data_IF_681664780396
#
_entry.id   IF_681664780396
#
_cell.length_a   1.000
_cell.length_b   1.000
_cell.length_c   1.000
_cell.angle_alpha   90.00
_cell.angle_beta   90.00
_cell.angle_gamma   90.00
#
_symmetry.space_group_name_H-M   'P 1'
#
loop_
_entity.id
_entity.type
_entity.pdbx_description
1 polymer ?
#
# COMPACT_ATOMS: atom_id res chain seq x y z
N UNK A 1 0.35 17.99 -0.47
CA UNK A 1 1.36 18.31 0.38
C UNK A 1 2.88 17.74 -0.38
N UNK A 2 2.56 16.17 -1.13
CA UNK A 2 3.19 15.54 -1.51
C UNK A 2 3.83 16.18 -3.03
N UNK A 3 3.41 17.34 -3.82
CA UNK A 3 3.85 18.10 -4.63
C UNK A 3 4.73 19.02 -3.92
N UNK A 4 4.94 19.59 -3.00
CA UNK A 4 5.73 20.43 -1.92
C UNK A 4 6.89 19.46 -1.41
N UNK A 5 6.99 18.53 -1.27
CA UNK A 5 7.67 17.73 0.20
C UNK A 5 7.67 15.93 -0.29
N UNK A 6 8.75 15.93 -1.27
CA UNK A 6 9.24 14.75 -1.74
C UNK A 6 8.89 13.53 -0.97
N UNK A 7 8.90 13.80 0.37
CA UNK A 7 8.78 12.57 1.76
C UNK A 7 7.33 12.01 1.35
N UNK A 8 6.48 12.95 0.93
CA UNK A 8 5.06 12.64 0.85
C UNK A 8 4.68 11.83 -0.31
N UNK A 9 5.79 12.10 -1.48
CA UNK A 9 5.79 11.53 -2.91
C UNK A 9 6.25 9.85 -2.20
N UNK A 10 7.40 9.68 -1.76
CA UNK A 10 7.69 8.46 -1.52
C UNK A 10 6.63 7.81 -0.67
N UNK A 11 5.94 8.37 0.27
CA UNK A 11 5.00 7.44 1.24
C UNK A 11 4.13 7.11 0.23
N UNK A 12 2.97 8.51 -1.09
CA UNK A 12 2.29 7.81 -1.96
C UNK A 12 2.48 6.49 -2.68
N UNK A 13 4.05 6.00 -2.87
CA UNK A 13 4.53 5.12 -3.22
C UNK A 13 4.10 3.79 -2.63
N UNK A 14 4.17 4.18 -1.09
CA UNK A 14 4.35 3.38 -0.25
C UNK A 14 2.91 2.54 -0.28
N UNK A 15 1.90 3.67 0.03
CA UNK A 15 0.61 3.44 -0.17
C UNK A 15 -0.08 2.68 -1.39
N UNK A 16 0.72 3.21 -2.58
CA UNK A 16 0.16 2.18 -3.44
C UNK A 16 0.68 0.86 -4.09
N UNK A 17 1.68 0.91 -3.24
CA UNK A 17 2.12 -0.61 -3.42
C UNK A 17 1.96 -1.62 -2.20
N UNK A 18 1.45 -1.11 -0.72
CA UNK A 18 0.53 -1.55 -0.02
C UNK A 18 -0.88 -2.24 -0.50
N UNK A 19 -1.59 -1.13 -1.49
CA UNK A 19 -2.94 -1.94 -2.20
C UNK A 19 -2.40 -2.94 -2.65
N UNK A 20 -1.99 -2.61 -3.76
CA UNK A 20 -1.35 -4.01 -4.84
C UNK A 20 -1.09 -4.85 -4.15
N UNK A 21 -0.60 -5.28 -3.09
CA UNK A 21 0.18 -6.31 -2.13
C UNK A 21 -1.11 -6.70 -1.64
N UNK A 22 -1.90 -5.79 -0.55
CA UNK A 22 -3.29 -6.32 -0.28
C UNK A 22 -4.36 -7.01 -1.17
N UNK A 23 -4.01 -6.41 -2.36
CA UNK A 23 -5.23 -7.20 -3.45
C UNK A 23 -4.37 -8.54 -3.97
N UNK A 24 -3.67 -8.66 -3.94
CA UNK A 24 -2.57 -9.83 -4.04
C UNK A 24 -2.88 -10.92 -3.50
N UNK A 25 -2.81 -10.60 -1.88
CA UNK A 25 -2.89 -11.56 -0.75
C UNK A 25 -4.10 -11.73 -0.57
N UNK A 26 -4.88 -11.11 -0.21
CA UNK A 26 -6.59 -11.02 -0.42
C UNK A 26 -7.48 -12.30 -1.36
N UNK A 27 -6.71 -12.11 -2.49
CA UNK A 27 -7.40 -12.87 -3.61
C UNK A 27 -6.37 -14.04 -4.58
N UNK A 28 -5.15 -14.15 -3.42
CA UNK A 28 -4.46 -15.05 -3.48
C UNK A 28 -3.56 -14.76 -4.99
N UNK A 29 -3.71 -14.30 -5.64
CA UNK A 29 -3.32 -13.75 -7.04
C UNK A 29 -2.00 -14.27 -7.10
N UNK A 30 -0.61 -14.32 -6.47
CA UNK A 30 0.58 -15.23 -6.51
C UNK A 30 0.06 -16.35 -7.07
N UNK A 31 -0.53 -17.37 -5.98
CA UNK A 31 -0.76 -18.78 -5.88
C UNK A 31 -1.47 -19.13 -7.57
N UNK A 32 -2.63 -18.23 -7.73
CA UNK A 32 -3.55 -18.31 -9.19
C UNK A 32 -2.01 -17.97 -10.64
N UNK A 33 -1.11 -16.92 -10.12
CA UNK A 33 0.02 -16.98 -11.40
C UNK A 33 1.05 -17.81 -11.38
N UNK A 34 0.85 -19.13 -10.32
CA UNK A 34 2.31 -19.77 -10.18
C UNK A 34 3.61 -18.86 -9.51
N UNK A 35 3.61 -17.93 -9.43
CA UNK A 35 4.42 -17.21 -8.68
C UNK A 35 4.77 -16.60 -6.92
N UNK A 36 6.04 -17.34 -6.85
CA UNK A 36 6.51 -17.48 -5.37
C UNK A 36 6.84 -15.71 -5.15
N UNK A 37 5.96 -15.45 -3.96
CA UNK A 37 6.80 -14.12 -3.58
C UNK A 37 7.41 -14.17 -2.22
N UNK A 38 7.71 -15.38 -1.22
CA UNK A 38 8.21 -15.40 -0.36
C UNK A 38 9.53 -14.14 0.29
N UNK A 39 10.28 -14.34 -1.14
CA UNK A 39 11.34 -13.44 -0.80
C UNK A 39 10.76 -11.39 -0.84
N UNK A 40 9.66 -11.16 -1.09
CA UNK A 40 9.25 -9.99 -0.94
C UNK A 40 8.30 -9.97 0.51
N UNK A 41 8.11 -11.47 1.11
CA UNK A 41 7.28 -11.65 2.46
C UNK A 41 8.19 -11.33 3.51
N UNK A 42 9.54 -11.75 3.41
CA UNK A 42 10.28 -12.39 4.36
C UNK A 42 11.48 -11.43 4.28
N UNK A 43 11.93 -10.14 5.31
CA UNK A 43 12.62 -9.73 4.86
C UNK A 43 14.39 -10.23 5.75
N UNK A 44 14.24 -11.66 6.07
CA UNK A 44 15.28 -12.25 6.47
C UNK A 44 15.97 -13.24 5.22
N UNK A 45 15.42 -13.05 4.59
CA UNK A 45 15.67 -13.87 3.40
C UNK A 45 16.39 -12.91 2.53
N UNK A 46 16.63 -11.75 2.71
CA UNK A 46 17.44 -10.54 2.03
C UNK A 46 18.07 -9.48 2.51
N UNK A 47 19.22 -9.52 2.66
CA UNK A 47 19.99 -8.43 3.86
C UNK A 47 19.64 -7.04 2.91
N UNK A 48 18.19 -6.28 3.63
CA UNK A 48 18.07 -5.09 3.87
C UNK A 48 19.56 -4.06 4.42
N UNK A 49 19.80 -2.79 4.15
CA UNK A 49 20.31 -2.09 4.37
C UNK A 49 19.84 -1.22 5.69
N UNK A 50 20.44 -1.00 6.91
CA UNK A 50 20.02 -0.84 8.34
C UNK A 50 20.08 0.39 8.37
N UNK A 51 18.66 1.76 8.74
CA UNK A 51 19.32 3.18 9.06
C UNK A 51 18.67 3.60 10.37
N UNK A 52 19.53 3.99 11.33
CA UNK A 52 18.78 4.62 12.35
C UNK A 52 17.51 5.45 11.95
N UNK A 53 16.08 4.70 12.22
CA UNK A 53 15.33 5.43 12.08
C UNK A 53 14.56 5.93 13.38
N UNK A 54 13.78 7.14 13.84
CA UNK A 54 13.73 7.99 14.63
C UNK A 54 12.50 6.69 15.27
N UNK A 55 12.47 6.70 16.42
CA UNK A 55 11.82 5.38 17.34
C UNK A 55 10.36 6.66 17.58
N UNK A 56 10.77 7.65 18.33
CA UNK A 56 10.31 8.70 18.65
C UNK A 56 9.72 9.99 17.45
N UNK A 57 9.06 10.66 17.61
CA UNK A 57 8.59 12.20 17.36
C UNK A 57 7.67 12.60 18.08
N UNK A 58 7.80 14.10 18.49
CA UNK A 58 6.92 14.45 18.79
C UNK A 58 5.53 14.92 18.92
N UNK A 59 4.52 13.82 19.02
CA UNK A 59 3.06 13.85 18.51
C UNK A 59 2.46 14.88 19.33
N UNK A 60 1.78 16.07 18.79
CA UNK A 60 0.68 16.48 18.91
C UNK A 60 -0.41 15.99 19.35
N UNK A 61 -0.70 16.19 21.03
CA UNK A 61 -2.14 15.61 21.44
C UNK A 61 -2.90 16.57 21.72
N UNK A 62 -4.29 16.08 21.13
CA UNK A 62 -5.34 17.24 21.41
C UNK A 62 -6.47 16.22 22.56
N UNK A 63 -6.98 16.25 23.14
CA UNK A 63 -8.42 15.79 24.29
C UNK A 63 -9.49 16.95 24.06
N UNK A 64 -10.88 16.48 23.91
CA UNK A 64 -11.76 16.74 23.87
C UNK A 64 -12.51 16.03 24.66
N UNK A 65 -13.26 16.38 26.32
CA UNK A 65 -14.27 15.98 27.14
C UNK A 65 -15.60 16.01 26.32
N UNK A 66 -15.99 14.66 26.37
CA UNK A 66 -17.43 14.97 25.97
C UNK A 66 -18.66 14.05 26.73
N UNK A 67 -19.06 15.17 27.59
CA UNK A 67 -20.12 14.35 29.08
C UNK A 67 -18.77 13.50 30.25
N UNK A 68 -19.06 12.33 30.20
CA UNK A 68 -18.63 11.99 30.99
C UNK A 68 -17.16 11.24 30.79
N UNK A 69 -16.99 11.16 29.06
CA UNK A 69 -15.88 10.29 28.29
C UNK A 69 -14.75 11.32 28.04
N UNK A 70 -13.75 10.82 27.91
CA UNK A 70 -12.35 11.80 26.79
C UNK A 70 -12.24 11.14 25.95
N UNK A 71 -12.00 12.01 24.89
CA UNK A 71 -11.12 11.44 23.34
C UNK A 71 -10.10 12.04 23.15
N UNK A 72 -8.96 11.26 23.22
CA UNK A 72 -7.74 12.00 22.89
C UNK A 72 -7.41 11.47 21.50
N UNK A 73 -6.47 12.65 20.67
CA UNK A 73 -6.13 12.37 19.33
C UNK A 73 -4.98 12.37 19.25
N UNK A 74 -4.05 11.82 18.80
CA UNK A 74 -2.52 12.17 18.93
C UNK A 74 -2.51 12.15 17.28
N UNK A 75 -1.90 13.47 16.91
CA UNK A 75 -1.71 13.86 15.61
C UNK A 75 -0.37 14.20 15.04
N UNK A 76 0.19 13.70 14.00
CA UNK A 76 1.43 14.09 13.28
C UNK A 76 2.38 12.96 12.43
N UNK A 77 1.46 11.47 12.77
CA UNK A 77 1.93 10.44 11.71
C UNK A 77 0.62 10.18 10.35
N UNK A 78 1.15 9.04 10.07
CA UNK A 78 -0.05 8.76 8.98
C UNK A 78 -0.14 7.60 9.16
N UNK A 79 -1.64 7.17 9.31
CA UNK A 79 -2.76 5.82 9.57
C UNK A 79 -3.21 5.49 8.11
N UNK A 80 -2.58 4.27 7.94
CA UNK A 80 -3.37 3.78 6.39
C UNK A 80 -4.14 2.19 7.12
N UNK A 81 -4.70 1.71 6.43
CA UNK A 81 -5.29 0.59 6.17
C UNK A 81 -5.80 0.37 4.63
N UNK A 82 -4.57 -0.76 3.77
CA UNK A 82 -4.59 -1.00 2.53
C UNK A 82 -5.86 -1.86 2.46
N UNK A 83 -6.47 -2.77 3.67
CA UNK A 83 -7.65 -3.64 3.24
C UNK A 83 -8.77 -2.84 2.81
N UNK A 84 -9.04 -2.00 3.43
CA UNK A 84 -10.36 -0.93 3.39
C UNK A 84 -10.60 -0.50 1.56
N UNK A 85 -9.75 -0.26 1.09
CA UNK A 85 -10.11 -0.24 0.08
C UNK A 85 -10.48 -1.15 -1.23
N UNK A 86 -10.51 -2.74 -0.63
CA UNK A 86 -10.75 -3.82 -0.97
C UNK A 86 -12.31 -4.29 -1.02
N UNK A 87 -12.75 -3.72 -0.28
CA UNK A 87 -14.19 -3.67 0.62
C UNK A 87 -15.07 -3.15 -0.13
N UNK A 88 -15.04 -2.37 -1.23
CA UNK A 88 -15.95 -1.95 -2.34
C UNK A 88 -15.54 -1.94 -3.46
N UNK A 89 -15.76 -2.40 -4.55
CA UNK A 89 -15.71 -2.36 -6.03
C UNK A 89 -16.73 -1.70 -6.51
N UNK A 90 -16.24 -0.45 -7.38
CA UNK A 90 -16.92 0.10 -8.25
C UNK A 90 -16.53 -0.28 -9.65
N UNK A 91 -17.56 -0.53 -10.64
CA UNK A 91 -17.36 -0.42 -11.78
C UNK A 91 -17.47 0.53 -12.17
N UNK A 92 -15.94 1.22 -13.40
CA UNK A 92 -15.77 2.33 -13.72
C UNK A 92 -15.97 1.99 -15.44
N UNK A 93 -16.25 2.61 -15.80
CA UNK A 93 -16.44 2.27 -17.54
C UNK A 93 -15.59 2.60 -18.79
N UNK A 94 -14.00 2.87 -18.14
CA UNK A 94 -13.13 3.66 -18.71
C UNK A 94 -12.02 2.79 -18.35
N UNK A 95 -11.84 2.03 -17.25
CA UNK A 95 -10.80 0.71 -16.87
C UNK A 95 -11.69 -0.29 -18.08
N UNK A 96 -12.42 -0.69 -18.66
CA UNK A 96 -12.59 -1.99 -19.52
C UNK A 96 -11.47 -2.00 -20.26
N UNK A 97 -11.78 -0.98 -20.88
CA UNK A 97 -11.01 -0.75 -22.80
C UNK A 97 -9.19 -1.25 -21.71
N UNK A 98 -9.00 -0.32 -21.21
CA UNK A 98 -7.55 -0.55 -20.56
C UNK A 98 -7.50 -2.12 -20.10
N UNK A 99 -7.99 -2.97 -19.82
CA UNK A 99 -8.00 -4.02 -19.14
C UNK A 99 -7.73 -4.90 -20.39
N UNK A 100 -8.78 -4.88 -21.36
CA UNK A 100 -8.41 -5.40 -22.81
C UNK A 100 -7.12 -5.08 -23.66
N UNK A 101 -6.41 -4.12 -23.35
CA UNK A 101 -5.50 -3.60 -23.81
C UNK A 101 -4.35 -4.21 -22.74
N UNK A 102 -4.45 -4.35 -22.19
CA UNK A 102 -3.16 -5.09 -20.97
C UNK A 102 -3.00 -6.43 -21.34
N UNK A 103 -4.56 -7.09 -21.79
CA UNK A 103 -4.43 -8.35 -21.88
C UNK A 103 -4.38 -8.45 -23.32
N UNK A 104 -3.91 -7.77 -24.05
CA UNK A 104 -3.30 -8.05 -25.04
C UNK A 104 -1.79 -7.80 -25.36
N UNK A 105 -1.53 -7.10 -24.39
CA UNK A 105 0.09 -7.12 -24.72
C UNK A 105 1.08 -8.06 -23.45
N UNK A 106 0.27 -9.34 -22.86
CA UNK A 106 0.35 -10.11 -22.13
C UNK A 106 1.51 -11.12 -23.16
N UNK A 107 2.85 -11.09 -23.05
CA UNK A 107 3.59 -11.67 -23.86
C UNK A 107 3.03 -13.74 -23.18
N UNK A 108 3.24 -14.22 -24.58
CA UNK A 108 2.57 -15.74 -24.72
C UNK A 108 3.88 -16.30 -23.58
N UNK A 109 4.71 -15.76 -23.94
CA UNK A 109 6.08 -16.59 -22.85
C UNK A 109 7.41 -15.14 -22.16
N UNK A 110 7.42 -15.63 -21.46
CA UNK A 110 8.78 -14.66 -20.36
C UNK A 110 7.93 -14.06 -19.29
N UNK A 111 8.91 -13.15 -18.81
CA UNK A 111 8.24 -11.98 -18.17
C UNK A 111 8.29 -10.65 -18.53
N UNK A 112 6.99 -10.10 -18.20
CA UNK A 112 6.72 -9.08 -18.97
C UNK A 112 6.86 -7.72 -18.29
N UNK A 113 8.16 -7.10 -17.96
CA UNK A 113 9.62 -6.33 -17.73
C UNK A 113 10.30 -6.00 -18.68
N UNK A 114 10.11 -6.85 -19.82
CA UNK A 114 11.17 -6.35 -21.39
C UNK A 114 10.60 -4.92 -21.81
#
# INVERSE_FOLDING_TARGET
>A
LASRKPVFNELKNCVDLAIVAALIDSRQLADRAGLDLSLLKDASLVQLSSYEVPKQVPTVAHGMKRGSRWILSASGGVQFQPWAFLEEVVEAQDIGSERKLAVASRPESGICWE
#
